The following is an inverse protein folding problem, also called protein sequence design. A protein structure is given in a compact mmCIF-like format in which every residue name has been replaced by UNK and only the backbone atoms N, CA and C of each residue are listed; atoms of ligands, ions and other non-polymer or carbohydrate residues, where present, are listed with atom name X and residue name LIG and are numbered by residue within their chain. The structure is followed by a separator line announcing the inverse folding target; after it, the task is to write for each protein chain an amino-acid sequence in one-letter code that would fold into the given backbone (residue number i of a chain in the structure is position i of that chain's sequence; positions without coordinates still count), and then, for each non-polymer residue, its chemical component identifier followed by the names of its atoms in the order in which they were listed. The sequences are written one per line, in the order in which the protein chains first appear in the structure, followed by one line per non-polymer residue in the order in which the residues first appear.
data_IF_012741818851
#
_entry.id   IF_012741818851
#
_cell.length_a   1.000
_cell.length_b   1.000
_cell.length_c   1.000
_cell.angle_alpha   90.00
_cell.angle_beta   90.00
_cell.angle_gamma   90.00
#
_symmetry.space_group_name_H-M   'P 1'
#
loop_
_entity.id
_entity.type
_entity.pdbx_description
1 polymer ?
#
# COMPACT_ATOMS: atom_id res chain seq x y z
N UNK A 1 30.39 37.34 -20.81
CA UNK A 1 30.00 36.18 -20.22
C UNK A 1 29.75 36.76 -18.26
N UNK A 2 29.80 37.82 -18.12
CA UNK A 2 29.31 37.95 -16.20
C UNK A 2 27.99 38.11 -15.84
N UNK A 3 26.99 38.39 -16.91
CA UNK A 3 25.54 39.04 -17.10
C UNK A 3 24.45 37.50 -16.54
N UNK A 4 25.39 36.48 -17.20
CA UNK A 4 24.22 35.20 -16.79
C UNK A 4 24.46 34.92 -15.22
N UNK A 5 25.61 34.96 -14.63
CA UNK A 5 25.36 34.81 -13.13
C UNK A 5 24.95 35.61 -12.28
N UNK A 6 24.83 37.47 -12.83
CA UNK A 6 24.07 38.21 -12.17
C UNK A 6 22.47 38.11 -12.19
N UNK A 7 21.66 37.39 -13.17
CA UNK A 7 20.45 37.36 -13.70
C UNK A 7 19.78 35.81 -12.62
N UNK A 8 21.07 34.92 -12.46
CA UNK A 8 20.52 33.70 -11.27
C UNK A 8 21.39 33.26 -10.36
N UNK A 9 22.25 34.05 -10.65
CA UNK A 9 22.89 33.66 -8.68
C UNK A 9 23.51 34.40 -8.09
N UNK A 10 22.11 35.20 -7.12
CA UNK A 10 21.64 35.63 -5.98
C UNK A 10 21.52 34.66 -5.45
N UNK A 11 22.31 34.61 -4.31
CA UNK A 11 21.92 33.46 -2.75
C UNK A 11 20.95 33.91 -2.53
N UNK A 12 19.60 33.71 -2.83
CA UNK A 12 19.07 33.83 -2.34
C UNK A 12 19.19 32.56 -0.95
N UNK A 13 19.27 33.42 0.60
CA UNK A 13 19.31 32.95 2.03
C UNK A 13 18.11 32.56 2.45
N UNK A 14 17.12 31.47 1.77
CA UNK A 14 15.93 30.78 2.06
C UNK A 14 16.18 30.01 3.02
N UNK A 15 15.87 30.17 4.34
CA UNK A 15 16.02 29.04 5.17
C UNK A 15 15.86 27.79 4.69
N UNK A 16 16.72 26.75 4.50
CA UNK A 16 16.55 25.45 3.62
C UNK A 16 15.14 24.55 5.08
N UNK A 17 14.15 24.61 4.22
CA UNK A 17 13.11 24.16 4.14
C UNK A 17 13.47 22.69 4.46
N UNK A 18 12.61 22.16 5.59
CA UNK A 18 12.95 20.25 4.97
C UNK A 18 12.24 20.19 4.12
N UNK A 19 12.90 19.42 2.90
CA UNK A 19 12.53 19.35 1.36
C UNK A 19 11.36 17.90 1.46
N UNK A 20 10.02 18.17 1.95
CA UNK A 20 9.35 16.99 1.87
C UNK A 20 9.07 16.43 0.65
N UNK A 21 9.57 15.21 1.05
CA UNK A 21 9.70 14.22 -0.30
C UNK A 21 8.43 13.28 -0.63
N UNK A 22 7.81 12.88 -1.90
CA UNK A 22 7.00 12.28 -2.40
C UNK A 22 6.54 11.23 -0.84
N UNK A 23 7.29 10.65 -1.06
CA UNK A 23 7.70 9.15 0.43
C UNK A 23 7.07 9.81 1.81
N UNK A 24 7.35 10.85 2.09
CA UNK A 24 6.63 11.87 3.58
C UNK A 24 5.42 11.97 2.93
N UNK A 25 4.85 12.60 2.45
CA UNK A 25 3.64 12.84 1.68
C UNK A 25 3.06 11.94 1.44
N UNK A 26 3.31 10.43 1.39
CA UNK A 26 2.51 9.13 0.89
C UNK A 26 2.33 8.79 2.52
N UNK A 27 3.44 8.75 3.75
CA UNK A 27 3.51 8.46 4.78
C UNK A 27 2.73 9.01 5.80
N UNK A 28 2.17 10.39 5.27
CA UNK A 28 1.37 11.12 6.69
C UNK A 28 -0.32 10.64 5.91
N UNK A 29 -0.53 10.57 4.29
CA UNK A 29 -1.52 10.53 3.74
C UNK A 29 -2.49 9.15 3.41
N UNK A 30 -1.51 8.20 3.47
CA UNK A 30 -1.99 6.89 3.41
C UNK A 30 -2.83 6.33 4.01
N UNK A 31 -4.26 5.95 3.71
CA UNK A 31 -5.17 5.25 4.11
C UNK A 31 -5.16 3.85 3.74
N UNK A 32 -4.93 3.14 4.46
CA UNK A 32 -5.42 1.83 4.01
C UNK A 32 -6.76 1.09 3.38
N UNK A 33 -7.51 1.08 4.39
CA UNK A 33 -9.20 1.16 4.08
C UNK A 33 -9.43 3.06 3.54
N UNK A 34 -9.90 3.40 2.42
CA UNK A 34 -10.60 4.50 1.91
C UNK A 34 -11.74 4.68 2.02
N UNK A 35 -12.23 5.38 2.27
CA UNK A 35 -13.58 5.84 2.68
C UNK A 35 -14.02 6.83 1.20
N UNK A 36 -15.07 7.46 0.56
CA UNK A 36 -15.79 8.16 -0.21
C UNK A 36 -15.17 9.32 0.31
N UNK A 37 -14.98 9.68 1.23
CA UNK A 37 -14.05 10.97 2.11
C UNK A 37 -12.65 11.37 1.84
N UNK A 38 -11.92 10.25 1.88
CA UNK A 38 -10.89 10.45 1.31
C UNK A 38 -10.42 10.06 0.38
N UNK A 39 -11.49 9.50 -0.73
CA UNK A 39 -11.28 9.85 -2.27
C UNK A 39 -12.12 11.08 -2.69
N UNK A 40 -12.18 11.96 -1.97
CA UNK A 40 -12.23 13.88 -2.35
C UNK A 40 -11.10 13.73 -3.02
N UNK A 41 -11.02 14.31 -3.97
CA UNK A 41 -9.77 15.08 -4.73
C UNK A 41 -9.49 16.41 -4.57
N UNK A 42 -9.42 16.20 -3.66
CA UNK A 42 -9.41 17.82 -2.77
C UNK A 42 -8.02 18.76 -2.77
N UNK A 43 -7.13 17.53 -2.23
CA UNK A 43 -5.38 18.19 -1.78
C UNK A 43 -4.43 17.41 -3.13
N UNK A 44 -3.18 17.59 -3.51
CA UNK A 44 -2.53 17.17 -4.28
C UNK A 44 -1.85 16.03 -3.45
N UNK A 45 -2.04 15.79 -2.34
CA UNK A 45 -1.10 14.71 -1.60
C UNK A 45 -2.24 13.99 -1.80
N UNK A 46 -3.56 13.72 -1.76
CA UNK A 46 -4.69 12.84 -1.73
C UNK A 46 -4.66 12.32 -3.63
N UNK A 47 -4.30 12.86 -4.01
CA UNK A 47 -4.38 12.33 -5.38
C UNK A 47 -3.22 11.45 -5.32
N UNK A 48 -2.00 12.00 -4.71
CA UNK A 48 -0.81 11.51 -4.78
C UNK A 48 -0.97 10.13 -4.44
N UNK A 49 -1.77 9.54 -2.87
CA UNK A 49 -1.80 8.67 -2.27
C UNK A 49 -2.66 7.50 -2.81
N UNK A 50 -3.85 8.65 -3.56
CA UNK A 50 -4.88 7.43 -4.26
C UNK A 50 -4.30 6.92 -5.54
N UNK A 51 -3.20 7.66 -6.20
CA UNK A 51 -2.78 7.56 -7.23
C UNK A 51 -1.88 5.92 -6.82
N UNK A 52 -1.07 5.95 -5.75
CA UNK A 52 -0.23 4.83 -5.23
C UNK A 52 -1.15 3.85 -5.14
N UNK A 53 -2.31 3.87 -4.22
CA UNK A 53 -3.41 3.10 -3.54
C UNK A 53 -3.56 2.44 -4.61
N UNK A 54 -3.99 3.11 -6.28
CA UNK A 54 -4.53 2.39 -7.53
C UNK A 54 -3.89 1.26 -8.08
N UNK A 55 -2.20 1.38 -7.76
CA UNK A 55 -1.12 0.89 -8.31
C UNK A 55 -0.83 -0.18 -7.57
N UNK A 56 -1.49 -0.05 -6.32
CA UNK A 56 -0.68 -1.41 -5.17
C UNK A 56 -1.87 -2.97 -6.01
N UNK A 57 -1.14 -3.88 -5.75
CA UNK A 57 -1.72 -5.23 -6.68
C UNK A 57 -2.66 -5.46 -4.86
N UNK A 58 -3.48 -5.68 -5.68
CA UNK A 58 -4.79 -6.28 -4.50
C UNK A 58 -5.81 -7.66 -4.61
N UNK A 59 -5.25 -8.48 -5.52
CA UNK A 59 -6.48 -9.26 -5.91
C UNK A 59 -5.93 -10.37 -4.92
N UNK A 60 -4.85 -10.69 -4.31
CA UNK A 60 -4.58 -11.67 -3.56
C UNK A 60 -4.29 -11.33 -1.93
N UNK A 61 -4.67 -11.96 -1.06
CA UNK A 61 -4.28 -11.45 0.59
C UNK A 61 -3.67 -13.03 1.02
N UNK A 62 -2.63 -12.70 1.67
CA UNK A 62 -2.48 -14.14 2.24
C UNK A 62 -3.08 -14.74 4.04
N UNK A 63 -3.56 -15.60 4.03
CA UNK A 63 -3.85 -15.92 5.17
C UNK A 63 -3.05 -16.61 6.53
N UNK A 64 -2.82 -15.78 7.57
CA UNK A 64 -2.59 -16.76 8.48
C UNK A 64 -3.68 -17.36 9.56
N UNK A 65 -3.48 -19.04 9.00
CA UNK A 65 -4.12 -19.44 9.99
C UNK A 65 -4.03 -20.54 10.94
N UNK A 66 -2.42 -19.57 11.61
CA UNK A 66 -1.97 -20.33 12.50
C UNK A 66 -2.65 -20.90 13.78
N UNK A 67 -3.87 -19.66 14.10
CA UNK A 67 -4.96 -19.81 14.87
C UNK A 67 -6.28 -20.65 14.79
N UNK A 68 -6.79 -21.22 13.40
CA UNK A 68 -8.00 -21.49 13.12
C UNK A 68 -8.52 -22.38 13.77
N UNK A 69 -7.95 -23.01 14.65
CA UNK A 69 -8.55 -24.02 15.83
C UNK A 69 -9.26 -23.16 16.68
N UNK A 70 -9.08 -22.11 16.89
CA UNK A 70 -9.66 -20.99 18.05
C UNK A 70 -10.53 -20.12 16.77
N UNK A 71 -11.09 -20.58 15.75
CA UNK A 71 -11.98 -19.64 14.88
C UNK A 71 -10.77 -17.83 14.80
N UNK A 72 -9.71 -18.38 15.02
CA UNK A 72 -8.93 -16.98 14.35
C UNK A 72 -8.37 -17.22 12.97
N UNK A 73 -8.73 -16.28 12.10
CA UNK A 73 -7.63 -15.99 10.77
C UNK A 73 -7.70 -14.56 10.64
N UNK A 74 -6.31 -14.16 10.44
CA UNK A 74 -5.57 -13.04 10.13
C UNK A 74 -5.28 -13.28 8.37
N UNK A 75 -5.73 -12.28 7.98
CA UNK A 75 -5.39 -11.74 6.64
C UNK A 75 -4.26 -10.79 6.12
N UNK A 76 -3.74 -10.48 5.82
CA UNK A 76 -3.08 -9.22 5.40
C UNK A 76 -2.81 -9.14 3.84
N UNK A 77 -2.27 -8.35 3.43
CA UNK A 77 -1.69 -8.18 1.66
C UNK A 77 -0.15 -8.71 1.75
N UNK A 78 -0.31 -9.07 0.55
CA UNK A 78 1.43 -9.72 -0.04
C UNK A 78 2.16 -8.18 -0.05
N UNK A 79 3.06 -8.74 0.69
CA UNK A 79 4.96 -7.70 0.60
C UNK A 79 4.99 -7.69 -1.40
N UNK A 80 5.87 -6.35 -1.91
CA UNK A 80 6.23 -6.53 -3.39
C UNK A 80 7.27 -7.88 -3.14
N UNK A 81 7.94 -8.37 -2.93
CA UNK A 81 8.79 -9.66 -2.55
C UNK A 81 8.00 -11.03 -3.04
N UNK A 82 6.71 -10.85 -2.01
CA UNK A 82 5.85 -12.06 -2.19
C UNK A 82 4.91 -11.89 -3.24
N UNK A 83 4.78 -10.47 -3.85
CA UNK A 83 3.97 -11.00 -5.15
C UNK A 83 4.78 -10.88 -6.42
N UNK A 84 6.03 -10.90 -6.27
CA UNK A 84 6.97 -11.06 -7.12
C UNK A 84 7.07 -12.62 -7.75
N UNK A 85 7.57 -12.95 -6.72
CA UNK A 85 7.47 -14.53 -5.65
C UNK A 85 6.11 -15.43 -6.38
N UNK A 86 4.86 -14.90 -6.36
CA UNK A 86 3.95 -15.60 -6.81
C UNK A 86 2.89 -16.32 -5.41
N UNK A 87 3.35 -15.96 -4.34
CA UNK A 87 2.75 -16.01 -3.27
C UNK A 87 0.98 -15.92 -2.99
N UNK A 88 0.53 -16.70 -2.87
CA UNK A 88 -1.13 -16.54 -2.64
C UNK A 88 -1.85 -16.88 -3.87
N UNK A 89 -1.02 -16.81 -5.36
CA UNK A 89 -1.80 -16.93 -6.51
C UNK A 89 -0.97 -18.29 -6.98
N UNK A 90 0.30 -18.81 -7.31
CA UNK A 90 0.78 -19.62 -7.83
C UNK A 90 1.47 -20.93 -6.37
N UNK A 91 1.69 -19.95 -5.26
CA UNK A 91 2.06 -21.02 -3.94
C UNK A 91 1.02 -20.44 -3.36
N UNK A 92 0.96 -21.92 -2.04
CA UNK A 92 -0.64 -21.50 -0.97
C UNK A 92 -0.69 -19.72 -0.49
N UNK A 93 -1.84 -19.36 -0.01
CA UNK A 93 -1.15 -18.22 0.64
C UNK A 93 -1.56 -18.21 1.87
N UNK A 94 -1.37 -19.20 2.88
CA UNK A 94 -1.08 -19.46 4.25
C UNK A 94 0.67 -19.02 4.39
N UNK A 95 1.00 -18.55 5.21
CA UNK A 95 1.95 -17.73 5.77
C UNK A 95 3.00 -19.07 5.91
N UNK A 96 2.30 -20.03 6.66
CA UNK A 96 3.37 -21.22 6.61
C UNK A 96 3.80 -22.22 6.08
N UNK A 97 2.94 -21.82 4.88
CA UNK A 97 2.36 -23.12 3.17
C UNK A 97 2.76 -22.84 2.41
N UNK A 98 4.11 -23.57 1.50
CA UNK A 98 4.96 -23.51 0.55
C UNK A 98 4.31 -24.53 -0.63
N UNK A 99 3.20 -25.06 -0.88
CA UNK A 99 2.69 -26.11 -1.55
C UNK A 99 2.67 -25.46 -2.95
N UNK A 100 2.28 -25.62 -3.88
CA UNK A 100 2.31 -25.03 -5.36
C UNK A 100 0.90 -25.87 -6.28
N UNK A 101 0.57 -27.36 -5.82
CA UNK A 101 -0.50 -28.08 -6.33
C UNK A 101 -1.25 -27.89 -5.91
N UNK A 102 -2.81 -28.35 -6.32
CA UNK A 102 -3.83 -28.47 -5.57
C UNK A 102 -4.49 -27.11 -5.16
N UNK A 103 -3.82 -26.00 -5.77
CA UNK A 103 -4.05 -24.58 -4.85
C UNK A 103 -5.52 -24.35 -5.70
N UNK A 104 -6.52 -23.91 -4.51
CA UNK A 104 -7.89 -23.51 -4.46
C UNK A 104 -7.93 -21.69 -4.09
N UNK A 105 -8.48 -20.98 -5.13
CA UNK A 105 -9.07 -19.52 -4.70
C UNK A 105 -10.32 -18.94 -4.09
N UNK A 106 -10.45 -18.78 -2.76
CA UNK A 106 -11.39 -18.00 -2.31
C UNK A 106 -11.75 -16.61 -2.68
N UNK A 107 -13.34 -16.44 -2.61
CA UNK A 107 -13.54 -14.96 -3.13
C UNK A 107 -14.12 -14.53 -1.94
N UNK A 108 -13.55 -13.34 -1.04
CA UNK A 108 -14.23 -13.08 0.48
C UNK A 108 -14.24 -11.77 0.35
N UNK A 109 -15.69 -11.57 0.52
CA UNK A 109 -15.98 -9.50 0.34
C UNK A 109 -15.22 -8.98 1.79
N UNK A 110 -14.30 -8.09 1.84
CA UNK A 110 -14.28 -8.16 2.60
C UNK A 110 -14.68 -6.93 3.50
N UNK A 111 -16.16 -6.60 3.31
CA UNK A 111 -16.84 -5.95 4.15
C UNK A 111 -17.56 -7.02 4.85
N UNK A 112 -17.92 -8.05 4.32
CA UNK A 112 -18.73 -8.87 5.43
C UNK A 112 -17.61 -9.91 6.53
N UNK A 113 -16.77 -10.10 6.15
CA UNK A 113 -15.56 -10.40 6.96
C UNK A 113 -15.66 -9.42 8.13
N UNK A 114 -14.96 -8.27 7.99
CA UNK A 114 -15.16 -7.09 9.58
C UNK A 114 -15.86 -7.47 10.21
N UNK A 115 -17.60 -7.69 9.81
CA UNK A 115 -18.45 -7.82 10.36
C UNK A 115 -18.80 -8.70 11.22
N UNK A 116 -18.18 -10.05 10.70
CA UNK A 116 -18.08 -11.34 11.40
C UNK A 116 -16.69 -12.05 12.24
N UNK A 117 -15.74 -10.94 12.46
CA UNK A 117 -14.52 -10.92 13.32
C UNK A 117 -14.54 -10.14 14.23
N UNK A 118 -16.14 -9.52 14.25
CA UNK A 118 -16.42 -8.34 15.16
C UNK A 118 -17.22 -8.91 16.71
#
# INVERSE_FOLDING_TARGET
MRDYVHHYGAPSQQPIRPIKTDADTLRETYRFIRSEEDDSERSWEQRLAKRYYDKLFKEYCLADMSRYKESKVGLRWRTEKEVIAGKGQFICGNKDCNAKEELCSYEARLAHLLETFR
#
